data_IF_793480587567
#
_entry.id   IF_793480587567
#
_cell.length_a   1.000
_cell.length_b   1.000
_cell.length_c   1.000
_cell.angle_alpha   90.00
_cell.angle_beta   90.00
_cell.angle_gamma   90.00
#
_symmetry.space_group_name_H-M   'P 1'
#
loop_
_entity.id
_entity.type
_entity.pdbx_description
1 polymer ?
#
# COMPACT_ATOMS: atom_id res chain seq x y z
N UNK A 1 15.48 13.66 19.38
CA UNK A 1 14.40 12.84 19.84
C UNK A 1 12.93 12.98 19.08
N UNK A 2 12.91 12.95 17.72
CA UNK A 2 12.69 11.78 17.18
C UNK A 2 11.33 11.07 16.86
N UNK A 3 10.23 11.86 16.28
CA UNK A 3 9.89 10.90 15.32
C UNK A 3 8.55 9.82 15.23
N UNK A 4 8.85 9.46 16.93
CA UNK A 4 7.24 8.24 17.08
C UNK A 4 5.89 8.40 16.54
N UNK A 5 5.30 10.02 16.71
CA UNK A 5 4.13 10.25 15.77
C UNK A 5 3.94 9.55 14.49
N UNK A 6 4.84 9.58 13.82
CA UNK A 6 5.03 9.14 12.33
C UNK A 6 4.39 8.23 11.96
N UNK A 7 4.97 6.50 13.05
CA UNK A 7 4.65 5.68 13.11
C UNK A 7 2.73 5.33 12.51
N UNK A 8 2.00 5.69 13.49
CA UNK A 8 0.41 5.64 13.88
C UNK A 8 -0.23 6.21 12.81
N UNK A 9 0.05 6.72 12.06
CA UNK A 9 -0.43 7.53 10.56
C UNK A 9 -0.66 6.62 9.50
N UNK A 10 -0.08 5.34 9.65
CA UNK A 10 0.19 3.92 8.42
C UNK A 10 -1.29 3.77 8.15
N UNK A 11 -2.53 3.63 9.13
CA UNK A 11 -3.80 2.85 8.54
C UNK A 11 -4.42 4.37 7.94
N UNK A 12 -4.53 5.66 8.02
CA UNK A 12 -5.62 6.79 7.96
C UNK A 12 -6.00 6.99 6.33
N UNK A 13 -5.25 6.13 5.54
CA UNK A 13 -5.15 6.23 3.71
C UNK A 13 -6.11 5.52 3.31
N UNK A 14 -7.48 5.71 2.74
CA UNK A 14 -8.51 4.48 1.99
C UNK A 14 -7.62 3.70 1.24
N UNK A 15 -8.49 1.85 1.23
CA UNK A 15 -7.44 1.30 0.56
C UNK A 15 -7.51 1.82 -0.91
N UNK A 16 -6.79 1.51 -2.07
CA UNK A 16 -6.75 2.40 -2.82
C UNK A 16 -6.75 3.31 -3.47
N UNK A 17 -6.23 4.76 -2.64
CA UNK A 17 -6.20 5.46 -2.45
C UNK A 17 -4.69 5.97 -3.75
N UNK A 18 -4.22 4.97 -2.90
CA UNK A 18 -2.41 5.07 -3.78
C UNK A 18 -2.47 4.94 -5.56
N UNK A 19 -3.73 4.07 -5.69
CA UNK A 19 -3.44 3.89 -6.80
C UNK A 19 -4.47 4.77 -7.46
N UNK A 20 -4.93 5.74 -7.23
CA UNK A 20 -5.46 6.84 -7.69
C UNK A 20 -5.17 7.90 -7.84
N UNK A 21 -4.24 8.25 -6.99
CA UNK A 21 -3.26 8.97 -7.13
C UNK A 21 -2.06 9.25 -7.69
N UNK A 22 -1.22 7.94 -7.74
CA UNK A 22 -0.47 7.58 -8.88
C UNK A 22 -0.78 7.50 -10.52
N UNK A 23 -2.08 7.62 -10.84
CA UNK A 23 -2.57 7.33 -11.84
C UNK A 23 -2.79 9.09 -12.26
N UNK A 24 -3.53 9.56 -11.52
CA UNK A 24 -3.42 11.05 -11.29
C UNK A 24 -2.12 11.54 -11.44
N UNK A 25 -0.99 11.54 -10.84
CA UNK A 25 0.39 12.33 -11.23
C UNK A 25 1.01 11.74 -12.40
N UNK A 26 0.48 10.59 -12.88
CA UNK A 26 0.97 9.96 -13.77
C UNK A 26 0.44 10.33 -15.45
N UNK A 27 -1.02 10.82 -15.47
CA UNK A 27 -2.23 11.55 -15.99
C UNK A 27 -1.21 13.31 -16.44
N UNK A 28 -0.60 13.44 -15.47
CA UNK A 28 0.14 15.09 -15.50
C UNK A 28 1.17 15.07 -15.85
N UNK A 29 2.39 14.62 -15.86
CA UNK A 29 3.51 13.99 -16.59
C UNK A 29 4.15 12.92 -16.48
N UNK A 30 5.02 12.07 -17.17
CA UNK A 30 5.90 11.10 -16.71
C UNK A 30 7.04 11.25 -15.25
N UNK A 31 6.80 10.63 -14.60
CA UNK A 31 7.30 10.40 -13.63
C UNK A 31 8.32 8.98 -13.24
N UNK A 32 9.29 9.08 -12.51
CA UNK A 32 9.77 7.86 -11.76
C UNK A 32 9.34 7.11 -10.20
N UNK A 33 9.62 6.01 -9.78
CA UNK A 33 9.19 5.80 -8.88
C UNK A 33 9.13 6.79 -7.57
N UNK A 34 10.93 7.01 -7.83
CA UNK A 34 11.13 7.99 -6.34
C UNK A 34 10.72 9.50 -6.81
N UNK A 35 10.26 9.92 -7.97
CA UNK A 35 9.66 11.17 -8.14
C UNK A 35 8.11 11.15 -7.73
N UNK A 36 7.62 10.17 -7.49
CA UNK A 36 6.35 10.15 -7.45
C UNK A 36 6.25 9.75 -5.81
N UNK A 37 7.23 9.29 -4.77
CA UNK A 37 7.26 9.48 -4.08
C UNK A 37 7.60 10.75 -3.26
N UNK A 38 8.24 11.60 -3.92
CA UNK A 38 8.70 12.81 -3.43
C UNK A 38 7.87 13.69 -3.47
N UNK A 39 6.72 13.75 -4.62
CA UNK A 39 5.67 14.40 -5.14
C UNK A 39 4.51 14.01 -3.79
N UNK A 40 4.61 12.89 -3.75
CA UNK A 40 3.59 12.42 -2.67
C UNK A 40 3.69 13.05 -1.66
N UNK A 41 5.19 13.43 -0.71
CA UNK A 41 5.70 14.29 0.40
C UNK A 41 5.36 15.38 0.13
N UNK A 42 5.87 16.21 -0.78
CA UNK A 42 5.71 17.28 -1.18
C UNK A 42 4.02 17.70 -0.98
N UNK A 43 3.14 17.48 -2.16
CA UNK A 43 1.97 18.22 -1.84
C UNK A 43 1.32 17.94 -0.63
N UNK A 44 1.45 16.37 0.12
CA UNK A 44 1.02 16.41 1.57
C UNK A 44 1.81 17.31 2.82
N UNK A 45 2.34 18.16 2.14
CA UNK A 45 3.15 18.87 3.56
C UNK A 45 4.05 17.76 4.50
N UNK A 46 4.81 16.66 3.79
CA UNK A 46 4.85 16.17 4.72
C UNK A 46 4.26 15.17 5.70
N UNK A 47 2.50 15.16 5.52
CA UNK A 47 2.11 14.33 6.16
C UNK A 47 1.71 12.55 5.69
N UNK A 48 1.82 12.88 4.86
CA UNK A 48 1.95 11.34 3.91
C UNK A 48 3.53 10.80 3.18
N UNK A 49 4.01 9.91 3.10
CA UNK A 49 4.85 10.00 2.79
C UNK A 49 4.88 8.33 2.10
N UNK A 50 4.25 7.93 1.02
CA UNK A 50 4.15 6.75 0.36
C UNK A 50 5.57 5.23 0.49
N UNK A 51 5.75 4.44 1.12
CA UNK A 51 7.14 4.07 1.43
C UNK A 51 7.45 3.01 -0.01
N UNK A 52 8.44 2.82 -0.52
CA UNK A 52 8.77 1.75 -1.49
C UNK A 52 8.30 1.11 -1.83
N UNK A 53 7.96 0.21 -0.83
CA UNK A 53 7.18 -1.42 -0.62
C UNK A 53 5.73 -1.25 -1.06
N UNK A 54 5.37 -0.14 -1.03
CA UNK A 54 4.34 0.32 -1.43
C UNK A 54 4.10 0.38 -2.84
N UNK A 55 4.59 1.29 -3.33
CA UNK A 55 5.19 2.29 -4.68
C UNK A 55 5.28 1.41 -5.66
N UNK A 56 6.95 0.69 -6.22
CA UNK A 56 7.05 -0.09 -6.71
C UNK A 56 6.47 -1.36 -7.06
N UNK A 57 5.79 -2.39 -6.17
CA UNK A 57 4.70 -3.25 -7.06
C UNK A 57 3.64 -2.91 -7.25
N UNK A 58 2.97 -1.49 -6.79
CA UNK A 58 1.99 -0.80 -7.72
C UNK A 58 2.33 -0.59 -8.74
N UNK A 59 3.31 -0.07 -9.08
CA UNK A 59 3.34 -0.02 -10.14
C UNK A 59 3.83 -1.00 -11.29
N UNK A 60 4.49 -2.29 -10.73
CA UNK A 60 4.42 -3.23 -11.28
C UNK A 60 3.07 -4.11 -11.69
N UNK A 61 1.93 -3.79 -10.57
CA UNK A 61 0.57 -4.20 -11.18
C UNK A 61 -0.07 -2.95 -12.27
N UNK A 62 0.04 -1.97 -11.95
CA UNK A 62 -0.05 -0.76 -13.15
C UNK A 62 0.34 -1.78 -14.61
N UNK A 63 1.86 -1.52 -14.58
CA UNK A 63 2.04 -2.00 -15.61
C UNK A 63 1.40 -3.54 -16.41
N UNK A 64 1.32 -4.18 -15.36
CA UNK A 64 0.64 -5.45 -16.13
C UNK A 64 -0.43 -5.81 -16.65
N UNK A 65 -1.30 -4.44 -16.04
CA UNK A 65 -2.49 -4.56 -16.27
C UNK A 65 -2.60 -3.26 -17.78
N UNK A 66 -1.67 -2.91 -18.15
CA UNK A 66 -1.86 -2.35 -19.44
C UNK A 66 -2.25 -0.65 -18.73
N UNK A 67 -2.52 -0.09 -17.29
CA UNK A 67 -2.92 0.97 -17.07
C UNK A 67 -1.67 2.23 -17.39
N UNK A 68 -0.63 1.85 -17.44
CA UNK A 68 0.78 2.86 -17.32
C UNK A 68 1.52 1.71 -18.37
N UNK A 69 2.66 2.81 -18.96
CA UNK A 69 3.94 2.08 -19.82
C UNK A 69 4.92 3.03 -19.30
N UNK A 70 6.08 2.20 -19.58
CA UNK A 70 7.51 2.36 -19.01
C UNK A 70 7.96 2.87 -19.98
N UNK A 71 8.74 4.16 -20.16
CA UNK A 71 9.99 4.88 -21.34
C UNK A 71 11.23 4.51 -21.10
N UNK A 72 11.82 5.14 -22.16
CA UNK A 72 13.14 4.35 -21.98
C UNK A 72 13.88 4.96 -21.12
N UNK A 73 13.85 5.86 -20.47
CA UNK A 73 14.69 6.74 -19.02
C UNK A 73 13.73 6.05 -17.90
N UNK A 74 13.20 5.73 -17.66
CA UNK A 74 12.61 4.65 -16.98
C UNK A 74 11.01 5.55 -16.11
N UNK A 75 10.63 6.14 -16.82
CA UNK A 75 9.64 7.03 -16.13
C UNK A 75 8.63 6.16 -16.39
N UNK A 76 7.17 6.53 -15.93
CA UNK A 76 6.20 6.14 -15.89
C UNK A 76 4.97 6.59 -16.63
N UNK A 77 4.15 6.42 -17.97
CA UNK A 77 3.25 7.42 -18.33
C UNK A 77 2.05 6.24 -18.40
N UNK A 78 0.76 7.74 -18.08
CA UNK A 78 -0.63 7.25 -18.06
C UNK A 78 -0.78 6.18 -19.40
N UNK A 79 -1.79 5.15 -19.73
CA UNK A 79 -2.11 5.16 -20.95
C UNK A 79 -3.11 5.45 -20.80
N UNK A 80 -4.09 5.18 -22.37
CA UNK A 80 -5.66 5.27 -22.58
C UNK A 80 -6.25 4.62 -21.71
N UNK A 81 -6.06 3.58 -21.65
CA UNK A 81 -6.73 2.43 -21.00
C UNK A 81 -6.28 3.26 -18.79
N UNK A 82 -5.92 3.74 -18.74
CA UNK A 82 -5.52 3.84 -17.15
C UNK A 82 -6.48 5.21 -16.91
N UNK A 83 -6.81 6.06 -17.84
CA UNK A 83 -7.20 7.25 -18.15
C UNK A 83 -9.05 6.66 -17.81
N UNK A 84 -8.95 5.54 -18.54
CA UNK A 84 -10.23 5.49 -18.90
C UNK A 84 -10.85 4.80 -17.72
N UNK A 85 -9.97 4.02 -16.72
CA UNK A 85 -10.05 3.21 -15.41
C UNK A 85 -10.30 4.34 -14.41
N UNK A 86 -9.28 5.42 -14.68
CA UNK A 86 -9.24 6.91 -13.44
C UNK A 86 -10.86 7.57 -13.88
N UNK A 87 -11.06 8.03 -14.95
CA UNK A 87 -12.53 8.23 -14.83
C UNK A 87 -13.66 7.57 -14.16
N UNK A 88 -13.66 6.39 -14.83
CA UNK A 88 -14.90 5.73 -14.14
C UNK A 88 -14.88 5.42 -12.50
N UNK A 89 -13.75 5.64 -11.62
CA UNK A 89 -13.36 5.79 -10.37
C UNK A 89 -13.68 6.78 -9.86
N UNK A 90 -13.77 8.15 -10.75
CA UNK A 90 -14.05 9.65 -10.69
C UNK A 90 -15.64 9.45 -10.81
N UNK A 91 -16.00 9.04 -11.72
CA UNK A 91 -17.95 9.23 -11.99
C UNK A 91 -18.46 8.31 -10.87
N UNK A 92 -18.06 7.34 -10.50
CA UNK A 92 -18.75 5.82 -8.83
C UNK A 92 -18.51 7.11 -8.04
N UNK A 93 -17.30 7.82 -7.91
CA UNK A 93 -17.03 8.85 -6.53
C UNK A 93 -18.31 10.17 -7.02
N UNK A 94 -18.55 10.39 -7.59
CA UNK A 94 -19.31 11.82 -7.52
C UNK A 94 -20.58 11.04 -7.97
N UNK A 95 -21.23 10.20 -8.40
CA UNK A 95 -22.20 9.53 -8.31
C UNK A 95 -22.75 9.20 -6.87
N UNK A 96 -21.64 8.80 -5.91
CA UNK A 96 -21.87 8.53 -4.55
C UNK A 96 -22.19 9.66 -4.12
N UNK A 97 -21.36 10.64 -4.32
CA UNK A 97 -22.07 12.20 -3.58
C UNK A 97 -23.40 12.80 -4.04
N UNK A 98 -23.27 13.17 -5.40
CA UNK A 98 -24.59 13.29 -5.69
C UNK A 98 -25.73 12.68 -5.00
N UNK A 99 -25.45 11.62 -5.20
CA UNK A 99 -26.89 10.71 -4.20
C UNK A 99 -26.77 10.59 -3.11
N UNK A 100 -25.62 11.21 -1.91
CA UNK A 100 -26.10 11.08 -0.85
C UNK A 100 -26.39 13.11 -0.75
N UNK A 101 -25.70 14.17 -1.43
CA UNK A 101 -26.34 15.38 -1.45
C UNK A 101 -27.50 15.75 -1.78
N UNK A 102 -28.17 14.91 -2.53
CA UNK A 102 -29.84 14.76 -2.92
C UNK A 102 -30.71 14.16 -2.20
N UNK A 103 -30.08 13.36 -1.08
CA UNK A 103 -30.94 12.79 0.08
C UNK A 103 -30.62 13.11 1.06
N UNK A 104 -29.57 13.96 1.67
CA UNK A 104 -29.66 14.62 2.45
C UNK A 104 -30.16 16.44 2.69
N UNK A 105 -30.40 16.80 1.47
CA UNK A 105 -30.89 17.95 1.02
C UNK A 105 -32.72 17.25 0.99
N UNK A 106 -33.00 16.52 1.09
CA UNK A 106 -34.95 15.91 1.50
C UNK A 106 -34.66 16.28 3.02
N UNK A 107 -34.39 16.94 3.92
CA UNK A 107 -34.80 17.17 5.32
C UNK A 107 -34.67 15.84 6.31
N UNK A 108 -35.63 15.90 7.49
CA UNK A 108 -35.53 15.25 8.49
C UNK A 108 -35.72 14.01 8.31
N UNK A 109 -35.92 13.42 6.43
CA UNK A 109 -36.07 11.92 6.49
C UNK A 109 -34.75 11.37 6.64
N UNK A 110 -33.55 12.10 5.77
CA UNK A 110 -32.14 12.05 5.93
C UNK A 110 -31.54 11.42 7.35
N UNK A 111 -31.71 12.04 8.30
CA UNK A 111 -31.22 11.96 9.72
C UNK A 111 -31.66 10.89 10.26
N UNK A 112 -33.21 9.98 9.59
CA UNK A 112 -33.11 8.97 10.28
C UNK A 112 -32.84 7.77 10.28
N UNK A 113 -32.39 7.57 8.95
CA UNK A 113 -31.47 6.67 7.58
C UNK A 113 -30.30 6.38 8.22
N UNK A 114 -29.68 7.84 8.58
CA UNK A 114 -28.24 8.07 9.09
C UNK A 114 -28.36 7.16 10.38
N UNK A 115 -28.60 7.52 11.15
CA UNK A 115 -28.74 6.79 12.48
C UNK A 115 -29.22 5.38 12.66
N UNK A 116 -29.80 4.81 11.51
CA UNK A 116 -29.87 3.50 11.25
C UNK A 116 -28.82 2.61 10.42
N UNK A 117 -28.21 3.70 9.45
CA UNK A 117 -26.62 3.14 9.21
C UNK A 117 -25.76 3.00 10.48
N UNK A 118 -25.52 4.05 11.26
CA UNK A 118 -24.69 4.55 12.04
C UNK A 118 -24.70 2.61 13.16
N UNK A 119 -26.23 2.30 13.37
CA UNK A 119 -26.36 1.52 14.36
C UNK A 119 -25.80 0.21 13.63
N UNK A 120 -26.28 -0.20 12.58
CA UNK A 120 -25.62 -1.29 11.92
C UNK A 120 -24.55 -1.04 11.25
N UNK A 121 -23.26 -0.21 11.17
CA UNK A 121 -22.04 -0.68 11.39
C UNK A 121 -21.19 -0.45 12.83
N UNK A 122 -22.08 0.21 13.86
CA UNK A 122 -21.62 0.06 15.30
C UNK A 122 -22.10 -1.33 15.81
N UNK A 123 -23.00 -2.44 15.64
CA UNK A 123 -23.27 -4.00 15.45
C UNK A 123 -22.43 -4.76 14.43
N UNK A 124 -21.84 -4.64 13.40
CA UNK A 124 -21.35 -4.97 12.43
C UNK A 124 -19.57 -4.58 13.54
N UNK A 125 -19.24 -3.54 13.63
CA UNK A 125 -17.98 -3.24 14.61
C UNK A 125 -17.84 -4.15 15.59
N UNK A 126 -18.96 -4.00 16.60
CA UNK A 126 -18.79 -4.99 17.93
C UNK A 126 -18.76 -6.69 17.53
N UNK A 127 -19.28 -7.07 16.26
CA UNK A 127 -19.04 -8.36 16.07
C UNK A 127 -18.12 -8.78 15.34
N UNK A 128 -17.54 -7.70 14.98
CA UNK A 128 -16.15 -7.84 14.52
C UNK A 128 -14.93 -8.23 15.33
N UNK A 129 -15.41 -6.98 16.72
CA UNK A 129 -14.31 -7.14 17.21
C UNK A 129 -14.57 -8.50 18.31
N UNK A 130 -15.34 -8.90 18.44
CA UNK A 130 -15.71 -10.61 19.36
C UNK A 130 -15.11 -11.63 18.44
N UNK A 131 -15.18 -12.02 17.47
CA UNK A 131 -14.66 -12.82 16.57
C UNK A 131 -13.24 -12.76 16.17
N UNK A 132 -12.63 -11.46 16.63
CA UNK A 132 -11.16 -11.54 16.07
C UNK A 132 -10.54 -12.08 17.96
N UNK A 133 -11.04 -11.97 19.19
CA UNK A 133 -9.92 -12.86 19.83
C UNK A 133 -10.28 -14.50 19.74
N UNK A 134 -10.98 -14.57 18.78
CA UNK A 134 -11.02 -16.28 18.71
C UNK A 134 -10.23 -16.61 17.48
N UNK A 135 -9.96 -15.44 16.50
CA UNK A 135 -8.72 -16.02 15.56
C UNK A 135 -7.06 -15.56 15.86
N UNK A 136 -6.62 -15.25 16.81
CA UNK A 136 -5.16 -14.97 17.51
C UNK A 136 -4.18 -15.95 17.47
N UNK A 137 -4.98 -17.24 17.83
CA UNK A 137 -3.67 -18.25 18.56
C UNK A 137 -3.84 -19.10 17.69
N UNK A 138 -4.51 -19.52 16.62
CA UNK A 138 -3.91 -20.48 15.04
C UNK A 138 -3.06 -19.26 14.68
N UNK A 139 -2.60 -18.25 13.99
CA UNK A 139 -2.50 -17.75 13.32
C UNK A 139 -1.05 -17.01 14.07
N UNK A 140 -0.62 -17.23 15.28
CA UNK A 140 0.49 -16.88 16.26
C UNK A 140 1.41 -17.98 16.14
N UNK A 141 0.55 -18.87 16.17
CA UNK A 141 1.79 -20.70 16.06
C UNK A 141 2.55 -20.64 14.73
N UNK A 142 1.70 -20.37 13.88
CA UNK A 142 1.87 -20.50 12.72
C UNK A 142 3.10 -19.41 12.14
N UNK A 143 2.91 -18.47 12.17
CA UNK A 143 3.78 -16.81 12.47
C UNK A 143 4.98 -17.04 12.73
N UNK A 144 5.08 -17.67 14.24
CA UNK A 144 6.03 -17.92 14.83
C UNK A 144 6.88 -19.27 14.71
N UNK A 145 6.50 -19.70 14.08
CA UNK A 145 6.83 -21.29 12.71
C UNK A 145 7.57 -20.72 11.33
N UNK A 146 7.20 -19.87 11.30
CA UNK A 146 7.51 -19.04 9.95
C UNK A 146 8.62 -18.63 10.29
N UNK A 147 8.56 -17.43 11.32
CA UNK A 147 9.98 -16.74 11.42
C UNK A 147 10.51 -17.71 12.22
N UNK A 148 10.52 -18.72 12.58
CA UNK A 148 12.12 -20.09 12.98
C UNK A 148 12.58 -20.27 12.16
N UNK A 149 11.64 -21.31 11.18
CA UNK A 149 12.08 -21.29 9.76
C UNK A 149 13.21 -20.28 8.68
N UNK A 150 12.98 -19.39 8.83
CA UNK A 150 13.55 -17.92 8.08
C UNK A 150 14.67 -17.35 8.72
N UNK A 151 14.82 -17.84 10.32
CA UNK A 151 16.20 -17.30 11.34
C UNK A 151 17.01 -18.55 10.30
N UNK A 152 16.45 -19.55 11.01
CA UNK A 152 17.67 -20.92 10.58
C UNK A 152 18.23 -20.71 8.74
N UNK A 153 17.50 -20.15 7.86
CA UNK A 153 18.00 -19.97 6.80
C UNK A 153 18.40 -19.08 6.50
N UNK A 154 18.36 -17.96 7.05
CA UNK A 154 19.49 -16.74 7.24
C UNK A 154 21.31 -17.60 7.90
N UNK A 155 20.34 -18.14 8.93
CA UNK A 155 22.39 -18.71 9.79
C UNK A 155 22.64 -19.77 8.80
N UNK A 156 22.13 -20.41 8.24
CA UNK A 156 22.09 -21.46 7.22
C UNK A 156 23.35 -20.57 6.08
N UNK A 157 22.75 -19.37 5.42
CA UNK A 157 23.24 -18.63 4.88
C UNK A 157 25.00 -17.65 4.94
N UNK A 158 24.54 -17.48 6.14
CA UNK A 158 25.91 -16.47 6.69
C UNK A 158 27.15 -17.61 6.99
N UNK A 159 26.64 -19.05 7.78
CA UNK A 159 27.69 -19.93 7.60
C UNK A 159 28.09 -20.46 6.12
N UNK A 160 27.23 -20.48 5.15
CA UNK A 160 27.78 -20.99 3.53
C UNK A 160 28.46 -19.64 3.56
N UNK A 161 28.30 -18.29 3.18
CA UNK A 161 29.00 -17.00 3.17
C UNK A 161 30.32 -16.97 4.04
N UNK A 162 30.57 -17.58 5.01
CA UNK A 162 31.72 -17.42 6.21
C UNK A 162 32.80 -18.81 5.51
N UNK A 163 32.06 -19.79 5.21
CA UNK A 163 32.83 -21.22 4.54
C UNK A 163 33.85 -21.22 3.24
N UNK A 164 32.81 -19.50 2.36
CA UNK A 164 33.09 -19.56 1.05
C UNK A 164 34.40 -18.31 1.23
N UNK A 165 33.84 -17.63 1.97
CA UNK A 165 35.45 -16.72 2.09
C UNK A 165 36.23 -17.04 2.84
N UNK A 166 36.70 -17.89 4.13
CA UNK A 166 37.34 -18.95 4.18
C UNK A 166 38.12 -19.60 3.11
N UNK A 167 37.63 -20.63 2.28
CA UNK A 167 38.64 -21.55 1.10
C UNK A 167 38.96 -20.16 0.15
N UNK A 168 38.75 -18.96 0.01
CA UNK A 168 39.13 -18.21 -0.99
C UNK A 168 40.43 -17.07 -0.36
N UNK A 169 40.55 -17.49 0.99
CA UNK A 169 41.98 -16.91 1.27
C UNK A 169 42.88 -18.01 1.70
N UNK A 170 42.72 -19.33 1.36
CA UNK A 170 43.42 -20.09 1.99
C UNK A 170 44.38 -20.38 0.36
N UNK A 171 43.50 -20.08 -0.64
CA UNK A 171 44.22 -20.53 -1.73
C UNK A 171 45.15 -19.12 -2.42
N UNK A 172 44.65 -18.01 -1.86
CA UNK A 172 45.60 -16.90 -2.36
C UNK A 172 47.16 -17.18 -1.86
N UNK A 173 47.13 -17.73 -0.54
CA UNK A 173 48.08 -17.92 0.05
C UNK A 173 49.12 -19.21 -0.17
N UNK A 174 48.41 -19.98 -0.97
CA UNK A 174 49.38 -21.36 -2.06
C UNK A 174 49.98 -20.61 -2.85
N UNK A 175 49.90 -19.75 -3.73
CA UNK A 175 50.34 -19.60 -4.62
C UNK A 175 51.27 -18.00 -4.46
N UNK A 176 51.79 -17.68 -3.79
CA UNK A 176 52.87 -16.53 -3.48
C UNK A 176 53.99 -17.45 -2.48
#
# INVERSE_FOLDING_TARGET
MSDDWFERVRSSIPRGFSRIYILQLLKEKPMTGGEIIRTAKEQSNGKWIPSPGLVYPLLGRLLSHGMITETTDGRYTITEKGIHELENVEQIKKGMSDQYDTFLSLGAAGKFLLQDAVDRVSSFTTMVLEDVDRLGEKQRVRYKAFLRNELRRLEEAEEAEQKTTQTKTEDEAATA
#
